data_IF_231355620432
#
_entry.id   IF_231355620432
#
_cell.length_a   1.000
_cell.length_b   1.000
_cell.length_c   1.000
_cell.angle_alpha   90.00
_cell.angle_beta   90.00
_cell.angle_gamma   90.00
#
_symmetry.space_group_name_H-M   'P 1'
#
loop_
_entity.id
_entity.type
_entity.pdbx_description
1 polymer ?
#
# COMPACT_ATOMS: atom_id res chain seq x y z
N UNK A 1 13.62 -9.52 -13.02
CA UNK A 1 12.89 -8.24 -12.85
C UNK A 1 11.48 -8.34 -12.85
N UNK A 2 10.48 -8.26 -12.13
CA UNK A 2 8.97 -8.42 -13.03
C UNK A 2 8.52 -6.61 -13.09
N UNK A 3 7.64 -7.07 -14.21
CA UNK A 3 7.25 -4.86 -14.44
C UNK A 3 5.95 -4.85 -13.60
N UNK A 4 5.25 -3.75 -14.04
CA UNK A 4 3.79 -3.28 -13.09
C UNK A 4 3.07 -3.55 -14.21
N UNK A 5 1.82 -4.06 -14.09
CA UNK A 5 0.83 -4.15 -14.35
C UNK A 5 -0.32 -3.30 -14.09
N UNK A 6 -1.12 -2.20 -15.40
CA UNK A 6 -2.52 -1.95 -14.73
C UNK A 6 -3.54 -2.96 -14.72
N UNK A 7 -4.24 -2.80 -13.94
CA UNK A 7 -5.31 -4.10 -13.66
C UNK A 7 -6.35 -3.04 -14.85
N UNK A 8 -6.97 -4.00 -15.24
CA UNK A 8 -8.48 -3.46 -16.34
C UNK A 8 -9.47 -4.24 -16.47
N UNK A 9 -10.88 -3.41 -16.50
CA UNK A 9 -11.93 -3.99 -16.40
C UNK A 9 -12.59 -3.84 -17.91
N UNK A 10 -12.00 -3.63 -18.98
CA UNK A 10 -12.51 -3.52 -20.15
C UNK A 10 -12.61 -5.20 -21.12
N UNK A 11 -13.86 -5.06 -21.27
CA UNK A 11 -14.25 -6.58 -22.18
C UNK A 11 -13.15 -7.19 -22.42
N UNK A 12 -12.56 -8.65 -22.58
CA UNK A 12 -12.00 -9.57 -22.86
C UNK A 12 -10.55 -9.48 -22.64
N UNK A 13 -10.13 -8.24 -21.86
CA UNK A 13 -9.03 -8.34 -20.80
C UNK A 13 -8.75 -9.40 -19.64
N UNK A 14 -7.60 -9.78 -19.77
CA UNK A 14 -7.03 -11.01 -18.68
C UNK A 14 -5.96 -10.52 -18.21
N UNK A 15 -5.95 -10.90 -16.87
CA UNK A 15 -4.26 -10.42 -16.40
C UNK A 15 -3.91 -11.78 -16.56
N UNK A 16 -2.88 -11.22 -17.12
CA UNK A 16 -1.13 -11.98 -17.50
C UNK A 16 -1.21 -13.58 -16.59
N UNK A 17 -0.81 -14.38 -17.00
CA UNK A 17 -0.75 -15.85 -16.30
C UNK A 17 1.08 -15.12 -15.42
N UNK A 18 1.04 -15.86 -14.30
CA UNK A 18 1.97 -15.79 -13.15
C UNK A 18 2.09 -13.72 -12.70
N UNK A 19 1.20 -13.01 -12.93
CA UNK A 19 1.14 -11.92 -12.08
C UNK A 19 0.68 -11.91 -11.09
N UNK A 20 1.19 -11.23 -9.57
CA UNK A 20 0.01 -11.23 -8.64
C UNK A 20 -0.79 -10.07 -8.52
N UNK A 21 -1.53 -9.78 -8.24
CA UNK A 21 -2.54 -8.68 -7.97
C UNK A 21 -1.86 -8.23 -6.34
N UNK A 22 -1.73 -7.07 -6.41
CA UNK A 22 -1.11 -5.90 -5.37
C UNK A 22 -2.16 -5.12 -5.12
N UNK A 23 -3.45 -4.99 -5.51
CA UNK A 23 -4.27 -3.95 -5.23
C UNK A 23 -4.52 -4.09 -3.46
N UNK A 24 -5.28 -2.87 -3.29
CA UNK A 24 -5.75 -2.76 -1.85
C UNK A 24 -6.26 -3.64 -1.20
N UNK A 25 -7.32 -4.77 -1.81
CA UNK A 25 -7.71 -5.83 -1.02
C UNK A 25 -6.71 -6.96 -0.91
N UNK A 26 -5.65 -6.83 -1.61
CA UNK A 26 -4.41 -7.59 -1.09
C UNK A 26 -3.65 -7.27 -0.08
N UNK A 27 -2.98 -8.58 0.47
CA UNK A 27 -1.96 -8.00 1.34
C UNK A 27 -1.04 -7.23 1.26
N UNK A 28 -0.97 -7.03 0.15
CA UNK A 28 -0.11 -6.17 -0.52
C UNK A 28 -0.36 -4.77 -0.65
N UNK A 29 -1.55 -4.21 -0.30
CA UNK A 29 -2.23 -2.96 -0.70
C UNK A 29 -1.49 -1.74 0.02
N UNK A 30 -1.41 -0.86 -0.36
CA UNK A 30 -1.04 0.39 0.61
C UNK A 30 -2.44 0.75 1.23
N UNK A 31 -1.67 0.93 2.96
CA UNK A 31 -2.81 1.16 3.78
C UNK A 31 -3.16 3.04 3.25
N UNK A 32 -2.42 3.63 3.03
CA UNK A 32 -2.90 5.07 2.69
C UNK A 32 -3.50 5.28 1.37
N UNK A 33 -4.79 6.18 1.31
CA UNK A 33 -4.95 6.89 0.16
C UNK A 33 -5.51 7.78 -0.33
N UNK A 34 -5.25 8.18 -1.44
CA UNK A 34 -5.31 9.46 -1.98
C UNK A 34 -6.74 9.97 -1.73
N UNK A 35 -6.85 11.60 -0.92
CA UNK A 35 -8.07 12.57 -1.18
C UNK A 35 -8.35 13.42 -0.59
N UNK A 36 -8.89 14.13 -0.40
CA UNK A 36 -8.94 15.11 0.86
C UNK A 36 -10.28 15.44 0.96
N UNK A 37 -10.25 15.21 2.72
CA UNK A 37 -8.82 14.44 2.97
C UNK A 37 -8.35 12.83 2.76
N UNK A 38 -7.07 12.65 2.55
CA UNK A 38 -6.26 11.55 2.96
C UNK A 38 -7.23 10.28 3.49
N UNK A 39 -6.88 8.82 3.11
CA UNK A 39 -7.24 8.00 4.29
C UNK A 39 -6.08 7.06 4.84
N UNK A 40 -6.71 6.48 5.98
CA UNK A 40 -6.18 4.95 6.00
C UNK A 40 -6.97 4.03 6.53
N UNK A 41 -6.43 2.92 5.78
CA UNK A 41 -7.36 2.25 5.54
C UNK A 41 -6.27 0.45 6.60
N UNK A 42 -6.76 0.85 8.22
CA UNK A 42 -6.26 -0.41 8.70
C UNK A 42 -7.79 -1.44 8.64
N UNK A 43 -7.45 -2.22 7.73
CA UNK A 43 -8.54 -3.42 7.46
C UNK A 43 -9.55 -3.62 8.37
N UNK A 44 -8.71 -4.54 9.79
CA UNK A 44 -9.51 -5.34 10.43
C UNK A 44 -10.49 -3.90 11.61
N UNK A 45 -9.74 -2.55 11.69
CA UNK A 45 -10.03 -2.18 12.37
C UNK A 45 -11.52 -0.93 11.92
N UNK A 46 -10.90 -0.38 11.01
CA UNK A 46 -11.93 0.13 10.03
C UNK A 46 -10.63 1.04 9.14
N UNK A 47 -11.59 2.16 8.18
CA UNK A 47 -11.02 3.15 7.34
C UNK A 47 -10.88 4.85 8.10
N UNK A 48 -10.08 5.60 8.19
CA UNK A 48 -10.47 6.92 8.89
C UNK A 48 -9.60 8.02 7.99
N UNK A 49 -10.40 9.05 8.23
CA UNK A 49 -9.47 10.26 7.16
C UNK A 49 -8.10 10.38 7.97
N UNK A 50 -7.82 11.00 7.44
CA UNK A 50 -6.00 11.71 7.84
C UNK A 50 -6.77 13.19 8.31
N UNK A 51 -5.97 14.08 9.15
CA UNK A 51 -6.09 15.66 8.98
C UNK A 51 -5.20 15.86 7.87
N UNK A 52 -4.69 15.75 6.54
CA UNK A 52 -3.92 16.05 6.02
C UNK A 52 -4.35 15.27 4.61
N UNK A 53 -4.91 16.15 3.02
CA UNK A 53 -4.92 15.98 2.22
C UNK A 53 -3.75 14.91 1.91
N UNK A 54 -4.02 13.85 0.63
CA UNK A 54 -3.20 13.10 0.51
C UNK A 54 -2.97 13.11 -1.39
N UNK A 55 -2.06 12.95 -2.02
CA UNK A 55 -1.48 13.20 -3.71
C UNK A 55 -1.51 11.31 -3.67
N UNK A 56 -1.43 11.19 -4.96
CA UNK A 56 -0.43 9.60 -5.26
C UNK A 56 0.59 9.36 -4.84
N UNK A 57 1.30 10.24 -5.16
CA UNK A 57 3.08 10.74 -4.39
C UNK A 57 2.91 10.25 -3.34
N UNK A 58 2.27 11.17 -2.59
CA UNK A 58 2.32 11.45 -0.93
C UNK A 58 2.07 9.78 -0.11
N UNK A 59 0.55 9.22 -0.89
CA UNK A 59 0.37 7.86 -0.53
C UNK A 59 1.25 6.92 -0.94
N UNK A 60 2.25 6.71 -2.00
CA UNK A 60 3.22 6.04 -2.13
C UNK A 60 4.40 5.90 -1.30
N UNK A 61 4.66 7.10 -1.21
CA UNK A 61 6.46 7.68 -0.30
C UNK A 61 5.46 6.83 1.20
N UNK A 62 4.80 7.34 1.65
CA UNK A 62 4.20 6.60 2.61
C UNK A 62 4.34 5.32 3.47
N UNK A 63 3.66 4.82 2.06
CA UNK A 63 4.36 2.89 1.47
C UNK A 63 5.65 3.05 2.37
N UNK A 64 6.34 3.44 1.40
CA UNK A 64 7.48 2.79 1.05
C UNK A 64 8.55 3.37 2.48
N UNK A 65 8.25 4.50 2.96
CA UNK A 65 8.91 5.24 4.20
C UNK A 65 8.30 3.62 5.54
N UNK A 66 6.90 3.46 5.52
CA UNK A 66 6.41 2.18 6.16
C UNK A 66 7.12 0.69 5.81
N UNK A 67 6.96 0.60 5.00
CA UNK A 67 7.65 -0.81 4.60
C UNK A 67 9.65 -0.76 4.87
N UNK A 68 10.11 0.15 5.41
CA UNK A 68 11.55 0.16 5.16
C UNK A 68 11.93 0.43 6.75
N UNK A 69 10.80 0.78 7.43
CA UNK A 69 10.93 0.86 8.78
C UNK A 69 11.19 1.96 9.41
N UNK A 70 11.13 3.34 8.66
CA UNK A 70 11.29 4.54 8.87
C UNK A 70 9.55 5.12 9.74
N UNK A 71 9.94 6.19 10.10
CA UNK A 71 8.88 6.60 10.82
C UNK A 71 7.92 7.01 10.13
N UNK A 72 7.11 6.86 10.24
CA UNK A 72 5.36 7.21 9.96
C UNK A 72 5.33 8.64 10.39
N UNK A 73 5.43 9.93 9.56
CA UNK A 73 4.75 11.45 9.71
C UNK A 73 3.48 10.95 10.63
N UNK A 74 3.47 12.13 11.52
CA UNK A 74 2.76 12.17 12.94
C UNK A 74 1.28 12.40 12.04
N UNK A 75 1.02 13.15 10.99
CA UNK A 75 -0.21 13.65 10.34
C UNK A 75 -0.70 12.50 9.26
N UNK A 76 0.32 11.07 9.47
CA UNK A 76 -0.33 10.57 8.86
C UNK A 76 -0.89 9.09 9.60
N UNK A 77 -1.72 9.55 10.65
CA UNK A 77 -2.51 9.17 11.63
C UNK A 77 -3.67 10.38 12.06
N UNK A 78 -5.03 9.52 12.18
CA UNK A 78 -6.01 9.73 11.90
C UNK A 78 -5.92 10.92 13.42
N UNK A 79 -6.97 11.88 13.61
CA UNK A 79 -6.99 13.20 14.44
C UNK A 79 -8.14 12.49 15.90
N UNK A 80 -9.25 11.93 15.20
CA UNK A 80 -10.27 11.53 16.17
C UNK A 80 -9.78 10.16 16.91
N UNK A 81 -8.85 9.85 16.65
CA UNK A 81 -8.10 8.60 17.35
C UNK A 81 -7.83 9.10 19.05
N UNK A 82 -8.40 8.33 20.17
CA UNK A 82 -7.79 8.43 21.59
C UNK A 82 -6.59 8.16 21.62
N UNK A 83 -5.56 8.44 22.62
CA UNK A 83 -4.21 7.51 22.58
C UNK A 83 -4.14 5.86 22.79
N UNK A 84 -5.35 5.00 22.96
CA UNK A 84 -5.48 3.94 22.63
C UNK A 84 -5.47 3.83 21.62
N UNK A 85 -6.18 4.19 20.56
CA UNK A 85 -6.57 4.56 19.37
C UNK A 85 -5.52 3.95 18.11
N UNK A 86 -4.31 5.05 18.96
CA UNK A 86 -3.37 5.75 17.73
C UNK A 86 -2.28 4.34 18.01
N UNK A 87 -2.26 3.81 19.10
CA UNK A 87 -1.21 3.05 19.80
C UNK A 87 -1.95 1.77 18.94
N UNK A 88 -3.35 0.78 18.68
CA UNK A 88 -4.23 0.01 18.13
C UNK A 88 -3.28 0.25 16.63
N UNK A 89 -4.12 1.22 16.09
CA UNK A 89 -3.84 1.40 14.79
C UNK A 89 -2.15 1.67 14.18
N UNK A 90 -1.24 1.80 15.18
CA UNK A 90 0.25 1.55 15.14
C UNK A 90 0.66 -0.05 15.11
N UNK A 91 0.15 -1.18 16.08
CA UNK A 91 0.22 -1.82 15.99
C UNK A 91 -0.53 -2.61 14.95
N UNK A 92 -1.56 -2.91 14.89
CA UNK A 92 -1.75 -3.26 13.14
C UNK A 92 -1.56 -2.91 11.84
N UNK A 93 -0.69 -1.68 11.76
CA UNK A 93 0.53 -1.58 10.90
C UNK A 93 1.76 -1.93 11.24
N UNK A 94 2.09 -2.20 12.42
CA UNK A 94 3.58 -2.86 12.20
C UNK A 94 3.46 -4.77 12.33
N UNK A 95 2.15 -5.19 12.69
CA UNK A 95 2.06 -6.25 12.22
C UNK A 95 1.88 -7.21 10.89
N UNK A 96 1.00 -5.77 9.97
CA UNK A 96 0.77 -6.05 8.57
C UNK A 96 2.04 -5.79 8.39
N UNK A 97 2.92 -5.08 8.39
CA UNK A 97 4.34 -5.30 7.92
C UNK A 97 5.41 -6.01 7.94
N UNK A 98 4.96 -6.90 9.15
CA UNK A 98 6.07 -7.91 9.54
C UNK A 98 5.42 -9.31 8.27
N UNK A 99 4.09 -9.41 8.08
CA UNK A 99 3.35 -10.10 7.07
C UNK A 99 4.00 -10.05 6.14
N UNK A 100 4.13 -8.93 5.91
CA UNK A 100 4.15 -7.85 3.96
C UNK A 100 5.82 -8.90 4.07
N UNK A 101 6.93 -8.17 5.13
CA UNK A 101 8.42 -8.36 4.66
C UNK A 101 8.37 -10.12 4.81
N UNK A 102 7.54 -10.66 5.48
CA UNK A 102 7.90 -12.56 5.45
C UNK A 102 7.45 -13.03 4.35
N UNK A 103 6.61 -12.85 3.49
CA UNK A 103 6.23 -12.83 2.12
C UNK A 103 6.69 -12.41 1.23
N UNK A 104 7.66 -11.28 1.27
CA UNK A 104 8.34 -10.71 -0.49
C UNK A 104 8.82 -11.18 -1.01
N UNK A 105 9.64 -12.68 -0.73
CA UNK A 105 10.44 -13.14 -1.54
C UNK A 105 9.17 -13.90 -2.60
N UNK A 106 8.06 -14.11 -2.30
CA UNK A 106 7.14 -14.30 -3.15
C UNK A 106 6.89 -13.55 -4.44
N UNK A 107 7.12 -12.54 -4.21
CA UNK A 107 7.10 -11.51 -5.43
C UNK A 107 8.31 -11.71 -6.54
N UNK A 108 9.25 -11.90 -6.22
CA UNK A 108 10.69 -12.14 -6.66
C UNK A 108 9.99 -13.11 -7.73
N UNK A 109 10.56 -12.43 -9.43
CA UNK A 109 10.41 -12.43 -10.11
C UNK A 109 8.95 -12.62 -11.20
N UNK A 110 7.80 -12.13 -10.51
CA UNK A 110 6.84 -12.00 -10.87
C UNK A 110 6.24 -10.48 -10.93
N UNK A 111 4.92 -10.33 -12.32
CA UNK A 111 4.91 -9.23 -12.56
C UNK A 111 4.00 -8.87 -11.78
N UNK A 112 3.76 -7.55 -10.73
CA UNK A 112 2.75 -6.71 -10.04
C UNK A 112 1.74 -6.27 -10.84
N UNK A 113 0.45 -6.88 -10.57
CA UNK A 113 -0.47 -5.84 -11.19
C UNK A 113 -1.71 -4.91 -9.90
N UNK A 114 -1.65 -3.98 -10.03
CA UNK A 114 -2.39 -2.74 -9.70
C UNK A 114 -3.18 -1.74 -10.55
N UNK A 115 -4.22 -1.38 -9.99
CA UNK A 115 -5.33 -0.21 -10.55
C UNK A 115 -4.70 0.62 -11.13
N UNK A 116 -3.42 1.64 -10.09
CA UNK A 116 -2.74 2.75 -10.69
C UNK A 116 -2.37 2.50 -12.55
N UNK A 117 -2.70 3.97 -12.84
CA UNK A 117 -2.35 3.93 -14.37
C UNK A 117 -0.74 4.14 -14.29
N UNK A 118 -0.21 3.83 -15.53
CA UNK A 118 0.67 3.84 -16.03
C UNK A 118 1.67 5.04 -15.82
N UNK A 119 2.62 5.40 -15.71
CA UNK A 119 3.16 6.94 -15.71
C UNK A 119 2.76 7.44 -14.31
N UNK A 120 2.19 6.69 -13.10
CA UNK A 120 1.96 7.89 -12.26
C UNK A 120 2.77 6.57 -10.83
N UNK A 121 2.62 7.23 -9.86
CA UNK A 121 3.63 6.75 -8.58
C UNK A 121 2.18 5.56 -8.11
N UNK A 122 2.95 4.33 -8.08
CA UNK A 122 2.33 3.24 -7.79
C UNK A 122 3.01 2.47 -6.44
N UNK A 123 2.58 1.76 -5.55
CA UNK A 123 2.91 1.10 -4.15
C UNK A 123 3.90 -0.68 -5.34
N UNK A 124 3.33 -0.34 -6.39
CA UNK A 124 3.49 -1.52 -7.11
C UNK A 124 5.01 -1.76 -7.52
N UNK A 125 5.47 -0.09 -7.52
CA UNK A 125 7.04 -0.12 -7.91
C UNK A 125 7.76 -0.43 -6.41
N UNK A 126 7.50 0.07 -5.97
CA UNK A 126 8.24 -0.30 -4.26
C UNK A 126 8.06 -1.30 -4.12
N UNK A 127 6.91 -2.43 -3.69
CA UNK A 127 6.96 -3.22 -4.09
C UNK A 127 7.96 -4.57 -5.03
N UNK A 128 8.15 -4.00 -5.93
CA UNK A 128 9.17 -4.48 -7.00
C UNK A 128 10.82 -4.08 -6.61
N UNK A 129 10.43 -3.25 -6.39
CA UNK A 129 11.86 -2.38 -5.97
C UNK A 129 12.45 -3.49 -4.60
N UNK A 130 11.97 -3.13 -3.46
CA UNK A 130 12.31 -4.12 -2.16
C UNK A 130 12.41 -5.49 -2.09
N UNK A 131 11.34 -6.26 -3.36
CA UNK A 131 11.48 -7.47 -3.41
C UNK A 131 12.45 -7.97 -3.82
N UNK A 132 13.43 -7.16 -5.00
CA UNK A 132 14.64 -7.63 -5.86
C UNK A 132 15.69 -6.82 -5.20
N UNK A 133 15.61 -6.19 -4.22
CA UNK A 133 17.25 -6.24 -3.07
C UNK A 133 17.56 -7.63 -2.53
#
# INVERSE_FOLDING_TARGET
>A
MGDRITLSRAKGWRKPEGAIIVARPSLWGNPWAVGTPGQLSAYIIGRYNLPVDMTQAEAVEAYRAWLRGDHLAHDHLPDCLTPFGRVAIKDHLHARRQLIHANLHTLRGHDLACWCKQGKPCHADVLLEIANQ
#
